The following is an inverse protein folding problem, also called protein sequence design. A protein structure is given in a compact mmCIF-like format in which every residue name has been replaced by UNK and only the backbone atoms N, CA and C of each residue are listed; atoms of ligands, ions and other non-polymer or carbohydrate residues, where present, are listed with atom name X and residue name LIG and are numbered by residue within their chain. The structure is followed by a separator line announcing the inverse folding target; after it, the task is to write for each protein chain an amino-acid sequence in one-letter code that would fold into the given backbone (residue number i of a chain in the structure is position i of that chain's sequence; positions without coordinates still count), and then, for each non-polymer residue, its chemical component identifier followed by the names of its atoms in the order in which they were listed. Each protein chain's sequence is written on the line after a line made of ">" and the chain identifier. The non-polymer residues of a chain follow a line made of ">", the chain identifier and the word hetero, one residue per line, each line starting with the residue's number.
data_IF_025670959492
#
_entry.id   IF_025670959492
#
_cell.length_a   1.000
_cell.length_b   1.000
_cell.length_c   1.000
_cell.angle_alpha   90.00
_cell.angle_beta   90.00
_cell.angle_gamma   90.00
#
_symmetry.space_group_name_H-M   'P 1'
#
loop_
_entity.id
_entity.type
_entity.pdbx_description
1 polymer ?
#
# COMPACT_ATOMS: atom_id res chain seq x y z
N UNK A 1 14.72 -24.09 -3.66
CA UNK A 1 13.79 -22.65 -2.81
C UNK A 1 12.57 -23.27 -2.02
N UNK A 2 11.85 -23.22 -0.93
CA UNK A 2 11.15 -23.92 -0.57
C UNK A 2 9.86 -23.29 -1.17
N UNK A 3 8.65 -24.32 -1.81
CA UNK A 3 7.73 -23.96 -2.34
C UNK A 3 6.87 -22.94 -1.75
N UNK A 4 6.58 -22.11 -1.67
CA UNK A 4 5.85 -20.82 -0.52
C UNK A 4 4.39 -20.78 -1.52
N UNK A 5 3.71 -21.35 -0.68
CA UNK A 5 2.27 -21.10 -1.62
C UNK A 5 2.25 -19.45 -1.48
N UNK A 6 2.21 -18.61 -2.42
CA UNK A 6 1.69 -17.57 -2.88
C UNK A 6 0.48 -17.15 -2.44
N UNK A 7 -0.70 -17.84 -2.37
CA UNK A 7 -2.02 -17.44 -2.33
C UNK A 7 -2.44 -16.96 -0.83
N UNK A 8 -1.60 -18.17 -0.11
CA UNK A 8 -1.42 -18.20 1.44
C UNK A 8 0.10 -17.09 1.70
N UNK A 9 0.85 -16.79 0.98
CA UNK A 9 1.30 -15.26 1.48
C UNK A 9 0.43 -13.97 0.84
N UNK A 10 0.07 -13.97 -0.14
CA UNK A 10 -1.33 -13.00 -0.15
C UNK A 10 -2.17 -12.64 0.88
N UNK A 11 -2.72 -13.53 1.16
CA UNK A 11 -3.55 -13.90 2.36
C UNK A 11 -3.14 -13.16 3.56
N UNK A 12 -1.96 -13.55 3.86
CA UNK A 12 -1.56 -13.40 5.02
C UNK A 12 -1.07 -11.46 4.74
N UNK A 13 -0.28 -11.20 3.94
CA UNK A 13 -0.05 -9.85 3.90
C UNK A 13 -1.03 -9.05 3.50
N UNK A 14 -2.29 -9.34 3.04
CA UNK A 14 -3.39 -8.75 2.87
C UNK A 14 -4.17 -8.39 3.81
N UNK A 15 -3.99 -9.46 4.99
CA UNK A 15 -4.56 -9.37 6.21
C UNK A 15 -3.70 -8.05 7.44
N UNK A 16 -2.60 -8.14 6.92
CA UNK A 16 -2.08 -7.80 7.90
C UNK A 16 -1.51 -6.19 7.39
N UNK A 17 -2.14 -5.50 6.18
CA UNK A 17 -2.19 -4.76 5.88
C UNK A 17 -3.66 -3.82 6.00
N UNK A 18 -5.32 -4.51 6.24
CA UNK A 18 -6.25 -4.75 6.98
C UNK A 18 -5.92 -4.05 7.76
N UNK A 19 -5.00 -4.96 8.47
CA UNK A 19 -5.22 -4.72 10.19
C UNK A 19 -4.68 -3.64 10.59
N UNK A 20 -3.57 -3.28 9.73
CA UNK A 20 -2.79 -2.04 10.30
C UNK A 20 -3.43 -0.67 9.68
N UNK A 21 -4.06 -0.58 8.96
CA UNK A 21 -4.93 0.34 8.15
C UNK A 21 -5.93 0.82 8.89
N UNK A 22 -6.83 -0.26 9.47
CA UNK A 22 -8.09 -0.08 9.91
C UNK A 22 -7.24 0.12 11.16
N UNK A 23 -6.54 0.32 12.23
CA UNK A 23 -6.47 0.64 13.15
C UNK A 23 -6.39 2.29 13.36
N UNK A 24 -5.84 2.78 12.30
CA UNK A 24 -6.04 4.45 12.12
C UNK A 24 -7.51 4.97 10.99
N UNK A 25 -8.24 3.86 11.08
CA UNK A 25 -9.76 4.60 11.00
C UNK A 25 -10.31 4.04 12.10
N UNK A 26 -10.43 5.34 12.74
CA UNK A 26 -12.00 5.25 14.18
C UNK A 26 -13.48 5.94 13.83
N UNK A 27 -14.02 4.85 14.07
CA UNK A 27 -15.60 5.65 14.08
C UNK A 27 -15.76 6.37 15.09
N UNK A 28 -17.12 6.97 15.67
CA UNK A 28 -17.60 8.39 16.46
C UNK A 28 -16.94 7.62 17.70
N UNK A 29 -17.40 5.60 18.29
CA UNK A 29 -17.23 4.93 19.39
C UNK A 29 -15.48 4.48 19.56
N UNK A 30 -15.05 5.19 18.53
CA UNK A 30 -13.49 4.89 18.49
C UNK A 30 -12.97 3.45 18.00
N UNK A 31 -14.00 2.43 17.49
CA UNK A 31 -13.69 1.81 16.89
C UNK A 31 -13.12 1.49 15.62
N UNK A 32 -12.37 0.23 14.93
CA UNK A 32 -11.71 0.32 13.45
C UNK A 32 -13.30 0.89 12.67
N UNK A 33 -13.05 1.78 11.81
CA UNK A 33 -14.29 2.05 10.94
C UNK A 33 -13.89 1.28 9.99
N UNK A 34 -14.32 -0.01 9.70
CA UNK A 34 -14.54 -0.90 8.92
C UNK A 34 -15.10 -0.91 7.25
N UNK A 35 -16.16 0.28 7.22
CA UNK A 35 -16.09 0.67 6.17
C UNK A 35 -15.27 1.81 5.05
N UNK A 36 -15.07 2.86 6.13
CA UNK A 36 -13.96 3.53 5.69
C UNK A 36 -12.81 2.63 5.15
N UNK A 37 -12.11 1.88 6.17
CA UNK A 37 -11.22 0.97 5.71
C UNK A 37 -11.24 0.35 4.55
N UNK A 38 -11.96 -0.40 4.11
CA UNK A 38 -12.40 -1.10 2.88
C UNK A 38 -12.58 -0.36 1.40
N UNK A 39 -13.35 0.28 1.59
CA UNK A 39 -13.17 1.57 0.77
C UNK A 39 -11.96 2.48 0.52
N UNK A 40 -10.82 2.76 1.73
CA UNK A 40 -9.95 3.07 1.08
C UNK A 40 -8.93 2.30 0.95
N UNK A 41 -8.78 0.74 1.11
CA UNK A 41 -7.56 -0.03 0.32
C UNK A 41 -8.40 -0.66 -1.35
N UNK A 42 -9.68 -0.83 -1.30
CA UNK A 42 -10.10 -1.02 -2.62
C UNK A 42 -10.04 0.28 -3.28
N UNK A 43 -10.00 1.32 -2.92
CA UNK A 43 -9.84 2.36 -4.20
C UNK A 43 -8.32 2.57 -4.63
N UNK A 44 -7.64 2.56 -3.14
CA UNK A 44 -6.00 2.08 -3.12
C UNK A 44 -5.73 1.12 -4.47
N UNK A 45 -6.17 0.13 -4.24
CA UNK A 45 -5.95 -1.30 -5.25
C UNK A 45 -6.16 -1.10 -6.67
N UNK A 46 -7.59 -0.20 -6.91
CA UNK A 46 -8.15 0.29 -8.14
C UNK A 46 -7.12 0.90 -9.10
N UNK A 47 -6.30 2.39 -8.13
CA UNK A 47 -5.58 2.95 -8.79
C UNK A 47 -4.32 1.82 -9.37
N UNK A 48 -3.68 1.23 -8.21
CA UNK A 48 -2.78 -0.02 -8.50
C UNK A 48 -2.85 -0.81 -9.58
N UNK A 49 -3.89 -1.14 -9.73
CA UNK A 49 -3.97 -2.21 -11.22
C UNK A 49 -4.30 -1.09 -12.47
N UNK A 50 -5.10 -0.42 -12.34
CA UNK A 50 -5.44 0.44 -13.47
C UNK A 50 -4.46 1.74 -14.15
N UNK A 51 -3.37 1.66 -12.99
CA UNK A 51 -2.49 3.28 -13.49
C UNK A 51 -0.86 2.78 -12.84
N UNK A 52 -0.99 2.01 -12.16
CA UNK A 52 0.38 1.00 -11.80
C UNK A 52 0.92 1.85 -10.50
N UNK A 53 2.17 1.03 -9.96
CA UNK A 53 2.62 1.23 -9.16
C UNK A 53 2.96 2.88 -8.58
N UNK A 54 3.52 3.51 -9.28
CA UNK A 54 4.40 5.03 -9.40
C UNK A 54 2.79 6.01 -9.19
N UNK A 55 1.73 5.89 -10.00
CA UNK A 55 0.22 6.71 -9.53
C UNK A 55 -1.05 6.26 -8.45
N UNK A 56 -0.44 4.90 -7.68
CA UNK A 56 -0.42 4.36 -6.38
C UNK A 56 -0.16 4.95 -5.22
N UNK A 57 1.60 5.15 -5.36
CA UNK A 57 1.96 6.60 -4.48
C UNK A 57 1.34 7.78 -4.40
N UNK A 58 1.45 8.47 -5.80
CA UNK A 58 1.16 9.70 -5.88
C UNK A 58 -0.58 9.64 -4.85
N UNK A 59 -1.28 9.01 -5.39
CA UNK A 59 -2.68 8.42 -4.85
C UNK A 59 -2.68 8.29 -3.26
N UNK A 60 -1.81 8.16 -2.45
CA UNK A 60 -1.54 8.04 -1.18
C UNK A 60 -1.31 8.62 -0.36
N UNK A 61 -0.24 9.45 -1.18
CA UNK A 61 0.29 11.09 -0.81
C UNK A 61 -0.66 12.56 -1.23
N UNK A 62 -1.18 12.02 -1.98
CA UNK A 62 -2.48 12.81 -1.88
C UNK A 62 -3.68 13.08 -1.16
N UNK A 63 -3.60 12.43 -0.62
CA UNK A 63 -4.60 11.95 0.64
C UNK A 63 -5.16 13.19 1.78
N UNK A 64 -6.31 13.92 1.84
CA UNK A 64 -6.24 15.22 2.49
C UNK A 64 -6.17 14.26 4.39
N UNK A 65 -6.59 15.21 5.26
CA UNK A 65 -6.68 15.46 6.62
C UNK A 65 -6.86 13.72 7.20
N UNK A 66 -8.48 13.82 6.67
CA UNK A 66 -9.49 12.91 6.96
C UNK A 66 -8.82 11.10 6.72
N UNK A 67 -7.78 10.79 6.10
CA UNK A 67 -7.37 9.60 5.51
C UNK A 67 -6.11 9.51 5.20
N UNK A 68 -5.09 10.53 5.56
CA UNK A 68 -3.59 10.99 5.67
C UNK A 68 -3.19 9.59 6.35
N UNK A 69 -3.17 9.40 8.10
CA UNK A 69 -3.32 8.49 8.88
C UNK A 69 -3.24 6.95 7.82
N UNK A 70 -4.37 6.74 7.38
CA UNK A 70 -4.85 5.83 6.90
C UNK A 70 -3.63 5.43 5.69
N UNK A 71 -3.58 6.03 4.67
CA UNK A 71 -2.75 5.81 3.67
C UNK A 71 -1.13 6.29 3.51
N UNK A 72 -0.97 6.79 4.40
CA UNK A 72 0.62 6.67 5.15
C UNK A 72 0.93 5.59 5.55
N UNK A 73 -0.02 4.30 6.61
CA UNK A 73 -0.17 3.09 6.85
C UNK A 73 0.43 2.21 5.78
N UNK A 74 -0.97 2.34 4.92
CA UNK A 74 -0.83 1.83 3.22
C UNK A 74 0.14 1.95 2.83
N UNK A 75 0.66 2.97 2.90
CA UNK A 75 2.11 3.31 2.11
C UNK A 75 3.66 2.82 2.60
N UNK A 76 3.17 2.65 3.57
CA UNK A 76 4.92 2.29 4.68
C UNK A 76 4.61 0.75 4.23
N UNK A 77 3.68 0.22 4.73
CA UNK A 77 3.49 -0.95 4.13
C UNK A 77 3.88 -2.03 2.58
N UNK A 78 3.20 -1.20 1.98
CA UNK A 78 3.78 -1.25 0.36
C UNK A 78 4.95 -0.94 -0.21
N UNK A 79 5.51 0.34 0.54
CA UNK A 79 7.28 0.00 0.19
C UNK A 79 7.66 -0.80 0.97
N UNK A 80 7.64 -1.82 2.06
CA UNK A 80 8.19 -2.52 2.68
C UNK A 80 8.15 -4.08 2.04
N UNK A 81 6.91 -4.35 1.14
CA UNK A 81 6.70 -5.33 0.71
C UNK A 81 7.38 -5.29 -0.70
N UNK A 82 7.44 -3.97 -1.36
CA UNK A 82 7.76 -3.88 -2.62
C UNK A 82 9.35 -4.05 -2.40
N UNK A 83 10.51 -3.33 -1.04
CA UNK A 83 11.40 -3.16 -0.76
C UNK A 83 12.24 -5.12 -0.63
N UNK A 84 11.09 -6.33 -0.15
CA UNK A 84 11.64 -7.79 -0.03
C UNK A 84 11.87 -8.00 -1.66
N UNK A 85 11.44 -7.21 -2.28
CA UNK A 85 11.25 -7.89 -4.03
C UNK A 85 12.62 -7.19 -4.87
N UNK A 86 12.65 -5.73 -4.54
CA UNK A 86 13.56 -4.91 -5.60
C UNK A 86 14.10 -4.22 -4.94
N UNK A 87 15.25 -4.24 -4.96
CA UNK A 87 16.86 -3.32 -4.37
C UNK A 87 16.51 -1.99 -4.14
N UNK A 88 15.90 -0.98 -5.21
CA UNK A 88 15.74 -0.06 -5.08
C UNK A 88 14.83 1.13 -4.13
N UNK A 89 13.64 -0.42 -4.06
CA UNK A 89 12.99 0.21 -2.86
C UNK A 89 13.54 -0.08 -1.41
N UNK A 90 14.80 -1.01 -0.98
CA UNK A 90 15.70 -1.30 0.04
C UNK A 90 16.45 -0.12 0.34
N UNK A 91 17.09 0.42 -1.26
CA UNK A 91 18.12 1.85 -1.28
C UNK A 91 17.18 3.57 -0.73
N UNK A 92 15.96 3.38 -1.64
CA UNK A 92 15.70 4.89 -1.88
C UNK A 92 14.15 4.67 -0.83
N UNK A 93 14.33 5.69 0.01
CA UNK A 93 13.04 5.90 1.34
C UNK A 93 11.93 6.11 0.54
N UNK A 94 12.66 7.37 -0.59
CA UNK A 94 11.23 7.75 -0.39
C UNK A 94 10.30 6.98 -1.67
N UNK A 95 9.15 6.31 -1.57
CA UNK A 95 8.22 5.71 -2.52
C UNK A 95 7.90 6.03 -4.00
N UNK A 96 8.12 7.25 -3.89
CA UNK A 96 7.57 7.99 -5.38
C UNK A 96 8.90 8.08 -6.07
N UNK A 97 10.16 8.16 -5.88
CA UNK A 97 11.53 8.10 -6.14
C UNK A 97 12.28 6.86 -6.36
N UNK A 98 11.90 5.70 -6.00
CA UNK A 98 11.72 4.49 -6.15
C UNK A 98 10.80 3.78 -7.58
N UNK A 99 9.32 4.22 -7.27
CA UNK A 99 8.38 3.88 -7.98
C UNK A 99 9.10 4.37 -9.63
N UNK A 100 9.23 5.74 -9.71
CA UNK A 100 9.44 6.33 -10.94
C UNK A 100 11.24 5.52 -11.71
N UNK A 101 11.73 4.74 -11.05
CA UNK A 101 13.07 4.54 -11.38
C UNK A 101 12.48 3.34 -12.73
N UNK A 102 12.99 3.26 -13.90
CA UNK A 102 13.22 2.15 -14.88
C UNK A 102 13.11 1.00 -14.94
N UNK A 103 13.87 0.90 -13.99
CA UNK A 103 13.66 -1.12 -13.22
C UNK A 103 12.38 -1.04 -12.74
N UNK A 104 11.65 0.15 -12.17
CA UNK A 104 10.63 -0.43 -11.91
C UNK A 104 8.84 -0.58 -12.85
N UNK A 105 8.78 0.24 -13.92
CA UNK A 105 8.37 -0.18 -14.78
C UNK A 105 9.09 0.21 -16.25
N UNK A 106 8.77 -0.30 -17.41
CA UNK A 106 8.90 0.44 -18.03
C UNK A 106 7.92 1.65 -18.55
N UNK A 107 8.84 3.35 -18.96
CA UNK A 107 7.45 3.96 -19.18
C UNK A 107 7.23 3.88 -20.51
N UNK A 108 5.75 3.98 -20.83
CA UNK A 108 5.15 3.15 -21.94
C UNK A 108 5.79 4.40 -23.17
#
# INVERSE_FOLDING_TARGET
>A
MSGQNLDRLCAQYGYRICQAVAAEFKDKDGKPDKAKTENHITKSLAVLQEDGVYAFFIYLFSRGERERAGAARLREKAHGLLAEQFDIFKSQSDSLLAARHPGVMPLV
#
